data_IF_119536976218
#
_entry.id   IF_119536976218
#
_cell.length_a   1.000
_cell.length_b   1.000
_cell.length_c   1.000
_cell.angle_alpha   90.00
_cell.angle_beta   90.00
_cell.angle_gamma   90.00
#
_symmetry.space_group_name_H-M   'P 1'
#
loop_
_entity.id
_entity.type
_entity.pdbx_description
1 polymer ?
#
# COMPACT_ATOMS: atom_id res chain seq x y z
N UNK A 1 4.82 17.37 -16.89
CA UNK A 1 5.73 16.38 -16.54
C UNK A 1 4.79 14.72 -15.94
N UNK A 2 5.62 13.80 -16.32
CA UNK A 2 5.22 12.74 -15.46
C UNK A 2 5.88 12.76 -13.97
N UNK A 3 4.47 12.17 -13.38
CA UNK A 3 5.40 11.85 -11.84
C UNK A 3 5.31 10.45 -12.16
N UNK A 4 6.11 9.79 -11.09
CA UNK A 4 6.33 8.48 -10.79
C UNK A 4 7.12 7.85 -9.55
N UNK A 5 5.92 7.24 -9.42
CA UNK A 5 6.10 6.75 -8.22
C UNK A 5 6.34 5.00 -7.53
N UNK A 6 7.24 5.24 -6.91
CA UNK A 6 7.93 3.92 -6.40
C UNK A 6 7.55 3.46 -4.81
N UNK A 7 7.85 2.11 -4.36
CA UNK A 7 7.20 1.87 -3.14
C UNK A 7 8.14 2.43 -2.14
N UNK A 8 9.20 2.48 -2.40
CA UNK A 8 10.67 2.80 -1.41
C UNK A 8 11.49 3.93 -2.23
N UNK A 9 12.47 4.19 -0.97
CA UNK A 9 13.42 5.65 -1.72
C UNK A 9 14.78 5.19 -2.65
N UNK A 10 15.03 3.55 -2.09
CA UNK A 10 15.73 2.80 -2.91
C UNK A 10 15.64 2.47 -4.40
N UNK A 11 14.57 1.98 -4.56
CA UNK A 11 14.10 1.93 -5.85
C UNK A 11 13.61 3.51 -6.75
N UNK A 12 13.30 4.36 -6.01
CA UNK A 12 13.13 5.65 -6.71
C UNK A 12 14.34 6.35 -7.31
N UNK A 13 15.23 6.07 -6.36
CA UNK A 13 16.96 6.52 -6.64
C UNK A 13 16.53 5.69 -8.19
N UNK A 14 16.94 4.62 -7.71
CA UNK A 14 17.39 3.69 -9.67
C UNK A 14 16.51 4.02 -10.56
N UNK A 15 15.62 4.15 -10.28
CA UNK A 15 14.39 4.83 -11.87
C UNK A 15 14.75 5.97 -11.88
N UNK A 16 15.17 7.35 -11.31
CA UNK A 16 15.19 8.16 -11.46
C UNK A 16 16.72 8.33 -12.22
N UNK A 17 17.87 7.55 -11.89
CA UNK A 17 18.97 7.82 -12.26
C UNK A 17 18.71 7.40 -13.92
N UNK A 18 17.96 6.33 -13.95
CA UNK A 18 17.99 5.88 -15.43
C UNK A 18 16.98 7.38 -16.51
N UNK A 19 15.91 7.89 -16.10
CA UNK A 19 15.44 8.62 -16.11
C UNK A 19 15.77 9.68 -16.93
N UNK A 20 17.28 10.01 -15.63
CA UNK A 20 17.74 11.26 -15.88
C UNK A 20 16.98 12.46 -14.74
N UNK A 21 16.39 11.92 -14.01
CA UNK A 21 15.97 13.05 -12.75
C UNK A 21 16.86 13.12 -11.39
N UNK A 22 18.08 13.59 -12.34
CA UNK A 22 18.88 13.83 -10.99
C UNK A 22 18.63 15.08 -10.27
N UNK A 23 18.45 15.62 -9.71
CA UNK A 23 18.17 16.94 -9.08
C UNK A 23 17.22 16.79 -8.00
N UNK A 24 17.81 16.74 -6.92
CA UNK A 24 17.38 16.44 -5.57
C UNK A 24 16.28 17.26 -4.67
N UNK A 25 15.20 17.08 -4.37
CA UNK A 25 14.27 17.47 -3.54
C UNK A 25 13.50 17.06 -2.30
N UNK A 26 12.89 17.49 -1.49
CA UNK A 26 12.54 16.98 -0.09
C UNK A 26 11.52 16.69 -0.56
N UNK A 27 11.19 15.24 -0.59
CA UNK A 27 10.93 13.95 -0.73
C UNK A 27 10.62 13.47 -2.25
N UNK A 28 11.21 13.87 -2.98
CA UNK A 28 11.23 13.94 -4.38
C UNK A 28 12.37 13.68 -5.30
N UNK A 29 12.91 13.20 -6.37
CA UNK A 29 13.86 13.86 -7.27
C UNK A 29 12.73 14.19 -8.31
N UNK A 30 13.93 15.04 -9.80
CA UNK A 30 13.02 16.01 -10.39
C UNK A 30 14.05 15.97 -11.54
N UNK A 31 14.08 15.60 -13.27
CA UNK A 31 14.49 16.07 -14.18
C UNK A 31 14.14 15.10 -15.44
N UNK A 32 14.56 15.59 -16.62
CA UNK A 32 14.23 15.28 -17.91
C UNK A 32 13.02 15.04 -18.31
N UNK A 33 11.98 15.67 -17.50
CA UNK A 33 10.49 15.53 -17.53
C UNK A 33 9.61 14.77 -16.71
N UNK A 34 10.63 14.23 -15.56
CA UNK A 34 10.19 13.43 -14.78
C UNK A 34 10.05 13.44 -13.23
N UNK A 35 9.44 13.80 -12.67
CA UNK A 35 9.31 13.45 -10.70
C UNK A 35 9.17 12.35 -10.25
N UNK A 36 10.04 11.84 -9.72
CA UNK A 36 10.28 10.27 -9.12
C UNK A 36 9.71 10.99 -7.80
N UNK A 37 8.76 10.24 -7.11
CA UNK A 37 8.83 10.21 -5.61
C UNK A 37 8.57 8.57 -4.83
N UNK A 38 8.24 8.37 -3.56
CA UNK A 38 7.96 7.12 -2.90
C UNK A 38 7.07 7.31 -1.76
N UNK A 39 6.71 5.85 -1.69
CA UNK A 39 5.59 5.30 -0.58
C UNK A 39 6.30 5.53 1.14
N UNK A 40 7.36 4.95 0.83
CA UNK A 40 7.89 4.60 1.56
C UNK A 40 6.75 3.44 2.63
N UNK A 41 6.66 2.46 2.00
CA UNK A 41 6.20 1.18 1.99
C UNK A 41 4.46 1.29 2.07
N UNK A 42 3.85 0.71 2.96
CA UNK A 42 2.21 1.13 3.81
C UNK A 42 2.08 2.57 4.07
N UNK A 43 2.04 3.60 3.18
CA UNK A 43 1.83 5.02 3.52
C UNK A 43 0.09 5.37 4.22
N UNK A 44 -0.47 4.82 3.55
CA UNK A 44 -2.26 4.77 3.76
C UNK A 44 -2.41 3.26 4.16
N UNK A 45 -3.17 3.42 5.19
CA UNK A 45 -3.89 1.50 5.32
C UNK A 45 -5.53 1.74 5.57
N UNK A 46 -6.24 1.23 6.22
CA UNK A 46 -7.54 0.45 6.78
C UNK A 46 -7.36 1.43 8.14
N UNK A 47 -8.36 2.32 8.53
CA UNK A 47 -8.52 2.69 9.75
C UNK A 47 -8.76 1.85 10.93
N UNK A 48 -7.92 2.24 12.01
CA UNK A 48 -8.30 1.07 13.24
C UNK A 48 -10.07 0.87 13.59
N UNK A 49 -9.96 -0.03 14.11
CA UNK A 49 -11.42 -0.12 14.82
C UNK A 49 -11.90 1.02 15.66
N UNK A 50 -11.31 1.62 16.56
CA UNK A 50 -11.69 3.06 17.13
C UNK A 50 -12.18 4.05 16.51
N UNK A 51 -11.79 3.61 15.11
CA UNK A 51 -12.17 4.70 13.92
C UNK A 51 -13.87 4.87 13.91
N UNK A 52 -14.35 3.88 13.87
CA UNK A 52 -15.33 2.98 13.58
C UNK A 52 -16.51 3.44 14.80
N UNK A 53 -16.08 3.88 16.10
CA UNK A 53 -17.29 3.83 17.52
C UNK A 53 -16.35 3.69 18.50
N UNK A 54 -16.81 4.72 19.72
CA UNK A 54 -16.10 4.75 21.04
C UNK A 54 -16.15 3.29 21.23
N UNK A 55 -17.08 2.71 21.25
CA UNK A 55 -17.30 1.13 21.83
C UNK A 55 -16.18 0.44 21.24
N UNK A 56 -15.56 0.15 20.27
CA UNK A 56 -14.41 -0.60 19.74
C UNK A 56 -13.36 0.22 20.17
N UNK A 57 -12.77 1.07 21.28
CA UNK A 57 -11.73 1.90 21.61
C UNK A 57 -11.10 0.32 22.95
N UNK A 58 -11.95 -0.03 23.64
CA UNK A 58 -11.85 -1.13 24.67
C UNK A 58 -12.66 -2.46 23.64
N UNK A 59 -12.04 -3.61 23.25
CA UNK A 59 -12.02 -4.86 22.91
C UNK A 59 -13.45 -5.51 24.02
N UNK A 60 -13.91 -5.90 23.67
CA UNK A 60 -15.07 -6.88 24.23
C UNK A 60 -15.73 -8.19 23.37
N UNK A 61 -16.27 -9.39 23.66
CA UNK A 61 -16.95 -10.11 22.87
C UNK A 61 -17.94 -9.48 22.49
N UNK A 62 -18.75 -9.26 23.43
CA UNK A 62 -19.86 -8.08 22.66
C UNK A 62 -19.58 -7.40 21.66
N UNK A 63 -18.75 -6.55 21.35
CA UNK A 63 -18.54 -5.44 20.15
C UNK A 63 -18.30 -6.36 19.33
N UNK A 64 -18.15 -7.54 18.61
CA UNK A 64 -17.53 -8.09 17.54
C UNK A 64 -18.74 -8.78 17.23
N UNK A 65 -18.76 -9.36 15.75
CA UNK A 65 -17.82 -8.45 14.79
C UNK A 65 -18.31 -7.59 14.45
N UNK A 66 -16.76 -6.48 14.36
CA UNK A 66 -16.82 -5.24 13.59
C UNK A 66 -17.00 -5.18 12.16
N UNK A 67 -18.36 -4.76 11.32
CA UNK A 67 -18.49 -4.59 10.09
C UNK A 67 -18.73 -3.43 9.65
N UNK A 68 -17.51 -3.03 9.20
CA UNK A 68 -18.03 -1.44 8.75
C UNK A 68 -18.71 -1.53 7.11
N UNK A 69 -19.77 -0.49 7.31
CA UNK A 69 -20.38 -0.73 6.27
C UNK A 69 -19.90 0.50 5.40
N UNK A 70 -18.88 1.44 5.51
CA UNK A 70 -17.90 2.38 4.42
C UNK A 70 -16.66 1.94 5.38
N UNK A 71 -15.79 1.41 4.55
CA UNK A 71 -14.20 1.94 4.58
C UNK A 71 -13.35 3.05 4.77
N UNK A 72 -13.24 3.37 6.11
CA UNK A 72 -12.34 4.35 6.12
C UNK A 72 -10.55 4.18 5.91
N UNK A 73 -9.85 5.51 5.86
CA UNK A 73 -8.76 5.26 5.43
C UNK A 73 -7.53 6.02 6.18
N UNK A 74 -6.68 5.38 6.82
CA UNK A 74 -5.68 6.26 7.49
C UNK A 74 -4.21 6.55 7.20
N UNK A 75 -4.01 7.71 6.96
CA UNK A 75 -2.21 7.88 6.71
C UNK A 75 -1.53 7.75 8.20
N UNK A 76 -0.51 6.64 8.36
CA UNK A 76 0.59 6.46 9.13
C UNK A 76 1.06 7.58 9.64
N UNK A 77 0.96 8.51 11.03
CA UNK A 77 1.30 9.35 11.71
C UNK A 77 2.89 9.66 11.18
N UNK A 78 3.88 8.47 11.56
CA UNK A 78 4.90 9.04 11.01
C UNK A 78 5.27 9.44 9.57
N UNK A 79 4.07 9.46 8.72
CA UNK A 79 4.54 9.29 7.31
C UNK A 79 4.14 10.37 6.82
N UNK A 80 3.01 11.16 7.77
CA UNK A 80 2.10 12.13 7.14
C UNK A 80 3.13 13.31 6.33
N UNK A 81 4.12 13.81 6.52
CA UNK A 81 4.93 14.45 5.42
C UNK A 81 5.19 13.93 3.98
N UNK A 82 5.51 13.10 4.19
CA UNK A 82 5.47 12.22 2.92
C UNK A 82 4.40 12.18 1.90
N UNK A 83 3.10 11.76 2.76
CA UNK A 83 1.96 11.57 2.01
C UNK A 83 1.33 13.36 1.65
N UNK A 84 1.80 14.43 2.31
CA UNK A 84 1.43 15.52 1.82
C UNK A 84 2.23 15.73 0.81
N UNK A 85 3.36 15.54 0.57
CA UNK A 85 4.55 15.71 -0.72
C UNK A 85 3.60 15.22 -1.59
N UNK A 86 3.54 13.77 -1.88
CA UNK A 86 3.09 13.09 -3.02
C UNK A 86 1.63 13.23 -3.33
N UNK A 87 0.79 14.10 -2.71
CA UNK A 87 -0.53 14.87 -2.78
C UNK A 87 -0.14 15.96 -3.28
N UNK A 88 0.73 16.75 -2.77
CA UNK A 88 1.07 18.36 -3.31
C UNK A 88 1.59 17.53 -4.89
N UNK A 89 2.27 16.61 -5.29
CA UNK A 89 3.15 16.51 -6.63
C UNK A 89 2.04 16.48 -7.51
N UNK A 90 1.26 15.43 -7.24
CA UNK A 90 0.03 14.76 -7.78
C UNK A 90 -0.98 15.53 -8.39
N UNK A 91 -1.38 17.19 -7.60
CA UNK A 91 -2.32 17.86 -8.08
C UNK A 91 -1.50 19.11 -8.41
N UNK A 92 -0.14 18.91 -8.71
CA UNK A 92 0.87 20.09 -9.95
C UNK A 92 0.10 20.10 -11.37
N UNK A 93 -0.20 21.48 -11.95
CA UNK A 93 -0.65 21.49 -12.97
C UNK A 93 0.12 21.40 -14.18
N UNK A 94 1.47 21.21 -14.02
CA UNK A 94 2.78 20.88 -14.41
C UNK A 94 2.79 19.09 -14.73
N UNK A 95 2.16 18.39 -14.10
CA UNK A 95 2.26 16.96 -14.35
C UNK A 95 0.72 16.53 -14.90
N UNK A 96 1.22 16.18 -15.73
CA UNK A 96 -0.02 15.28 -16.73
C UNK A 96 -0.39 14.21 -16.33
N UNK A 97 0.47 13.00 -16.05
CA UNK A 97 -0.19 11.59 -15.85
C UNK A 97 0.67 11.29 -14.43
N UNK A 98 0.27 10.04 -13.97
CA UNK A 98 1.09 9.08 -12.99
C UNK A 98 1.30 8.21 -13.02
N UNK A 99 2.62 7.39 -12.94
CA UNK A 99 2.94 6.30 -12.70
C UNK A 99 3.29 5.54 -11.64
N UNK A 100 2.61 3.93 -11.49
CA UNK A 100 2.46 3.55 -10.75
C UNK A 100 3.60 2.86 -10.74
N UNK A 101 4.92 2.74 -10.26
CA UNK A 101 6.28 2.09 -10.18
C UNK A 101 6.30 1.15 -8.70
N UNK A 102 5.53 1.10 -7.60
CA UNK A 102 5.76 0.41 -6.94
C UNK A 102 5.89 -1.33 -7.13
N UNK A 103 6.33 -2.14 -6.44
CA UNK A 103 6.82 -3.64 -6.66
C UNK A 103 5.56 -4.36 -7.83
N UNK A 104 5.78 -5.49 -8.31
CA UNK A 104 5.09 -6.04 -9.65
C UNK A 104 4.11 -7.05 -8.72
N UNK A 105 3.19 -6.77 -8.50
CA UNK A 105 2.15 -7.76 -7.21
C UNK A 105 1.26 -6.90 -6.59
N UNK A 106 0.37 -7.72 -5.66
CA UNK A 106 -0.66 -7.18 -5.31
C UNK A 106 -0.28 -6.08 -4.44
N UNK A 107 0.38 -6.18 -3.11
CA UNK A 107 0.88 -5.41 -2.58
C UNK A 107 0.77 -3.98 -2.88
N UNK A 108 2.02 -3.89 -3.93
CA UNK A 108 2.61 -2.88 -4.74
C UNK A 108 0.99 -1.59 -5.54
N UNK A 109 0.45 -2.72 -6.20
CA UNK A 109 -1.06 -2.18 -6.38
C UNK A 109 -1.46 -1.45 -5.31
N UNK A 110 -1.65 -2.08 -4.09
CA UNK A 110 -2.37 -1.84 -3.02
C UNK A 110 -1.50 -0.19 -2.64
N UNK A 111 -0.69 -0.63 -2.41
CA UNK A 111 0.04 0.73 -1.53
C UNK A 111 -0.14 1.75 -2.56
N UNK A 112 0.23 1.88 -3.77
CA UNK A 112 0.15 3.00 -4.44
C UNK A 112 -1.27 3.54 -4.98
N UNK A 113 -2.61 2.61 -4.66
CA UNK A 113 -3.68 2.65 -4.99
C UNK A 113 -4.50 3.69 -3.85
N UNK A 114 -4.00 3.50 -2.69
CA UNK A 114 -4.49 3.60 -1.42
C UNK A 114 -4.38 5.52 -1.39
N UNK A 115 -2.98 5.72 -1.70
CA UNK A 115 -1.95 6.62 -1.66
C UNK A 115 -3.04 7.55 -2.89
N UNK A 116 -3.12 6.87 -3.85
CA UNK A 116 -3.74 7.84 -5.08
C UNK A 116 -5.20 8.18 -4.76
N UNK A 117 -6.10 7.05 -4.09
CA UNK A 117 -7.58 7.66 -4.41
C UNK A 117 -7.48 8.34 -2.74
N UNK A 118 -6.84 8.32 -1.28
CA UNK A 118 -6.90 9.13 -0.66
C UNK A 118 -6.04 10.72 -0.86
N UNK A 119 -5.30 10.82 -1.99
CA UNK A 119 -4.81 11.56 -1.96
C UNK A 119 -5.96 13.13 -3.31
N UNK A 120 -6.93 11.78 -3.59
CA UNK A 120 -7.92 12.74 -4.60
C UNK A 120 -7.55 12.88 -5.97
N UNK A 121 -6.48 12.14 -6.30
CA UNK A 121 -5.76 12.31 -7.82
C UNK A 121 -6.79 11.65 -8.43
N UNK A 122 -7.17 12.29 -10.22
CA UNK A 122 -8.06 12.14 -11.40
C UNK A 122 -7.35 12.13 -11.90
N UNK A 123 -5.81 12.32 -12.33
CA UNK A 123 -4.85 12.43 -13.66
C UNK A 123 -4.56 10.84 -13.58
N UNK A 124 -4.54 10.69 -15.18
CA UNK A 124 -4.25 9.80 -15.95
C UNK A 124 -3.29 8.82 -15.27
N UNK A 125 -3.46 7.35 -15.26
CA UNK A 125 -2.86 6.43 -13.93
C UNK A 125 -2.19 5.21 -15.04
N UNK A 126 -1.00 5.35 -15.19
CA UNK A 126 0.06 4.06 -15.45
C UNK A 126 1.05 3.42 -14.83
N UNK A 127 0.94 1.82 -15.58
CA UNK A 127 1.83 1.15 -14.55
C UNK A 127 3.37 0.67 -15.22
N UNK A 128 4.03 0.86 -14.31
CA UNK A 128 5.18 0.54 -15.01
C UNK A 128 5.11 -1.05 -13.81
N UNK A 129 5.06 -2.07 -14.88
CA UNK A 129 5.08 -4.06 -14.74
C UNK A 129 6.51 -3.96 -14.83
N UNK A 130 7.77 -4.06 -14.05
CA UNK A 130 9.16 -4.76 -14.25
C UNK A 130 9.36 -5.57 -12.84
N UNK A 131 10.09 -6.71 -13.27
CA UNK A 131 10.40 -7.90 -12.33
C UNK A 131 12.03 -7.58 -12.13
N UNK A 132 12.80 -7.09 -12.69
CA UNK A 132 13.80 -6.41 -12.48
C UNK A 132 14.37 -5.18 -12.21
N UNK A 133 15.04 -4.39 -11.58
CA UNK A 133 14.87 -2.70 -11.38
C UNK A 133 17.01 -2.90 -12.76
N UNK A 134 16.96 -3.83 -12.92
CA UNK A 134 18.24 -2.80 -14.79
C UNK A 134 17.33 -2.13 -15.29
N UNK A 135 18.63 -1.16 -15.37
CA UNK A 135 18.72 -0.19 -16.73
C UNK A 135 17.47 -0.27 -17.54
N UNK A 136 18.71 -1.68 -18.19
CA UNK A 136 17.47 -2.29 -19.68
C UNK A 136 16.46 -2.42 -19.40
N UNK A 137 15.84 -3.22 -17.97
CA UNK A 137 14.43 -3.80 -17.83
C UNK A 137 13.44 -2.49 -17.77
N UNK A 138 14.44 -1.71 -16.61
CA UNK A 138 13.28 -0.11 -16.43
C UNK A 138 13.13 1.03 -17.87
N UNK A 139 14.10 0.89 -18.78
CA UNK A 139 14.06 2.06 -19.66
C UNK A 139 12.71 1.08 -20.90
N UNK A 140 12.78 -0.27 -20.83
CA UNK A 140 11.81 -1.15 -21.43
C UNK A 140 10.74 -1.30 -20.94
N UNK A 141 10.96 -1.68 -19.60
CA UNK A 141 9.26 -0.95 -18.89
C UNK A 141 8.59 0.52 -19.16
N UNK A 142 9.25 1.72 -19.37
CA UNK A 142 8.86 2.87 -19.57
C UNK A 142 8.50 2.79 -20.81
N UNK A 143 9.09 2.05 -21.44
CA UNK A 143 8.48 2.26 -23.22
C UNK A 143 7.05 1.60 -23.62
N UNK A 144 6.99 0.47 -21.99
CA UNK A 144 5.25 -0.14 -22.32
C UNK A 144 4.90 -0.18 -21.33
N UNK A 145 5.06 1.41 -20.93
CA UNK A 145 3.85 1.72 -19.52
C UNK A 145 2.19 0.83 -20.19
N UNK A 146 1.45 0.16 -18.90
CA UNK A 146 0.38 -0.18 -19.30
C UNK A 146 -0.34 0.83 -18.32
N UNK A 147 -2.04 1.06 -18.94
CA UNK A 147 -3.12 1.67 -18.72
C UNK A 147 -3.41 0.94 -16.75
N UNK A 148 -3.49 1.94 -16.12
CA UNK A 148 -3.41 1.76 -14.56
C UNK A 148 -5.12 0.35 -14.48
N UNK A 149 -6.02 0.82 -15.21
CA UNK A 149 -7.33 0.31 -15.31
C UNK A 149 -6.96 -1.21 -15.75
N UNK A 150 -6.19 -1.70 -16.64
CA UNK A 150 -5.71 -3.04 -16.78
C UNK A 150 -5.31 -4.21 -15.47
N UNK A 151 -5.47 -3.08 -14.35
CA UNK A 151 -4.86 -3.82 -13.04
C UNK A 151 -5.96 -3.50 -11.62
N UNK A 152 -7.00 -3.09 -12.21
CA UNK A 152 -8.69 -2.88 -11.35
C UNK A 152 -8.98 -4.36 -10.45
N UNK A 153 -8.43 -5.56 -11.66
CA UNK A 153 -9.32 -6.62 -10.56
C UNK A 153 -7.74 -7.29 -10.12
N UNK A 154 -6.73 -6.65 -9.74
CA UNK A 154 -5.39 -7.14 -9.24
C UNK A 154 -5.57 -6.45 -7.90
N UNK A 155 -6.11 -5.00 -8.10
CA UNK A 155 -6.61 -4.13 -6.93
C UNK A 155 -7.32 -4.42 -5.98
N UNK A 156 -8.68 -4.84 -6.94
CA UNK A 156 -9.82 -5.73 -5.92
C UNK A 156 -9.15 -6.93 -4.73
N UNK A 157 -8.88 -7.96 -5.64
CA UNK A 157 -7.80 -8.64 -5.21
C UNK A 157 -7.17 -8.53 -3.66
N UNK A 158 -6.44 -7.38 -3.68
CA UNK A 158 -5.18 -6.92 -2.86
C UNK A 158 -6.26 -6.25 -1.45
N UNK A 159 -7.52 -5.37 -2.09
CA UNK A 159 -8.27 -4.83 -1.12
C UNK A 159 -9.16 -5.93 -0.56
N UNK A 160 -9.60 -6.68 -0.98
CA UNK A 160 -10.48 -7.95 -0.30
C UNK A 160 -9.57 -8.62 0.60
N UNK A 161 -8.42 -9.10 0.47
CA UNK A 161 -7.31 -9.31 1.25
C UNK A 161 -7.41 -8.42 2.51
N UNK A 162 -7.00 -7.33 2.43
CA UNK A 162 -6.53 -6.67 3.20
C UNK A 162 -7.66 -5.94 3.96
N UNK A 163 -8.99 -6.48 3.53
CA UNK A 163 -10.16 -6.18 4.29
C UNK A 163 -10.21 -7.87 5.34
N UNK A 164 -10.08 -8.72 4.53
CA UNK A 164 -10.34 -9.92 5.39
C UNK A 164 -9.34 -9.72 6.83
N UNK A 165 -8.21 -9.36 6.06
CA UNK A 165 -7.18 -9.88 7.16
C UNK A 165 -7.33 -8.70 8.43
N UNK A 166 -7.88 -7.45 7.80
CA UNK A 166 -8.16 -6.55 8.75
C UNK A 166 -9.32 -6.86 10.02
N UNK A 167 -10.55 -7.83 9.36
CA UNK A 167 -11.59 -8.04 10.16
C UNK A 167 -10.87 -9.48 10.99
N UNK A 168 -10.33 -10.50 10.43
CA UNK A 168 -9.83 -11.53 11.38
C UNK A 168 -8.87 -11.27 12.55
N UNK A 169 -7.82 -10.18 12.16
CA UNK A 169 -6.67 -9.83 12.60
C UNK A 169 -7.48 -9.20 14.17
N UNK A 170 -8.59 -8.47 14.13
CA UNK A 170 -9.34 -7.64 14.96
C UNK A 170 -9.77 -9.03 16.16
N UNK A 171 -10.28 -10.50 15.44
CA UNK A 171 -11.17 -11.17 16.49
C UNK A 171 -9.34 -12.16 16.66
N UNK A 172 -8.74 -11.89 16.17
CA UNK A 172 -7.29 -13.11 16.70
C UNK A 172 -6.24 -12.26 17.80
N UNK A 173 -6.74 -10.88 18.27
CA UNK A 173 -5.89 -10.28 19.28
C UNK A 173 -5.78 -10.94 20.66
N UNK A 174 -5.05 -10.80 20.66
CA UNK A 174 -4.62 -11.47 22.20
C UNK A 174 -5.47 -11.70 23.11
N UNK A 175 -5.87 -10.69 23.81
CA UNK A 175 -7.37 -10.94 24.77
C UNK A 175 -8.47 -11.98 24.05
N UNK A 176 -8.24 -12.30 22.73
CA UNK A 176 -9.29 -12.84 22.44
C UNK A 176 -9.24 -14.61 22.22
N UNK A 177 -7.69 -14.74 22.13
CA UNK A 177 -7.40 -15.81 21.87
C UNK A 177 -7.21 -17.09 23.28
N UNK A 178 -7.23 -15.74 24.11
CA UNK A 178 -7.04 -16.54 25.68
C UNK A 178 -7.86 -17.88 25.96
N UNK A 179 -9.32 -17.40 25.71
CA UNK A 179 -9.88 -18.41 25.66
C UNK A 179 -10.07 -19.78 24.83
N UNK A 180 -9.44 -19.69 23.70
CA UNK A 180 -8.99 -20.91 23.26
C UNK A 180 -7.56 -21.88 23.33
N UNK A 181 -6.91 -20.91 24.28
CA UNK A 181 -5.59 -21.07 24.19
C UNK A 181 -5.51 -22.85 24.78
N UNK A 182 -6.54 -22.91 26.00
CA UNK A 182 -6.03 -24.39 26.59
C UNK A 182 -6.51 -25.27 25.68
N UNK A 183 -7.19 -25.00 24.20
CA UNK A 183 -7.51 -25.86 23.71
C UNK A 183 -6.94 -26.08 22.48
N UNK A 184 -6.00 -25.36 21.53
CA UNK A 184 -4.47 -24.98 21.12
C UNK A 184 -3.94 -25.90 22.02
N UNK A 185 -3.44 -25.74 23.00
CA UNK A 185 -2.38 -26.06 23.70
C UNK A 185 -2.64 -27.60 23.86
N UNK A 186 -3.77 -28.00 24.23
CA UNK A 186 -3.98 -29.31 24.05
C UNK A 186 -4.11 -30.24 22.90
N UNK A 187 -4.81 -29.95 21.91
CA UNK A 187 -4.50 -29.66 20.43
C UNK A 187 -3.24 -30.44 19.73
N UNK A 188 -2.62 -29.32 20.58
CA UNK A 188 -0.56 -29.47 19.82
C UNK A 188 -0.25 -30.50 20.39
N UNK A 189 -0.32 -31.07 22.05
CA UNK A 189 -0.40 -32.11 22.29
C UNK A 189 -0.60 -32.99 21.86
N UNK A 190 -1.38 -33.56 21.44
CA UNK A 190 -2.07 -35.13 20.39
C UNK A 190 -1.91 -35.22 19.06
N UNK A 191 -1.32 -34.16 18.56
CA UNK A 191 -1.08 -34.49 16.96
C UNK A 191 0.74 -33.46 16.68
N UNK A 192 1.49 -34.45 16.76
CA UNK A 192 2.62 -34.24 16.32
C UNK A 192 2.59 -33.55 14.76
N UNK A 193 2.12 -33.85 13.61
CA UNK A 193 1.78 -32.78 12.88
C UNK A 193 1.47 -30.99 12.70
N UNK A 194 0.35 -31.12 13.14
CA UNK A 194 -0.24 -29.25 13.46
C UNK A 194 1.04 -28.90 14.08
N UNK A 195 2.44 -28.95 14.40
CA UNK A 195 3.33 -27.85 14.45
C UNK A 195 3.74 -27.40 13.40
N UNK A 196 3.61 -27.49 12.24
CA UNK A 196 4.33 -27.06 11.20
C UNK A 196 3.19 -26.38 9.85
N UNK A 197 2.10 -26.01 10.54
CA UNK A 197 0.53 -25.37 10.47
C UNK A 197 0.28 -23.61 10.69
N UNK A 198 1.46 -22.99 11.34
CA UNK A 198 1.86 -22.18 11.88
C UNK A 198 2.72 -20.99 11.20
#
# INVERSE_FOLDING_TARGET
>A
MILVIAEKPSVAQTIAAVLGAKEKKDGFLTGSGYIVSWCVGHLVGLAEAATYGEQYKKWSYDSLPILPQEWKYTVASDKEKQFKTLKELMHRADVSEVVNACDAGREGELIFRFVYEMAGCKKPMRRLWISSMEDSAIKEGFSRLKNGEEYDALFASALCRAKADWLIGIKCHPPFLCPLQPYLERGARTDPDLKNAC
#
